data_IF_822586604477
#
_entry.id   IF_822586604477
#
_cell.length_a   1.000
_cell.length_b   1.000
_cell.length_c   1.000
_cell.angle_alpha   90.00
_cell.angle_beta   90.00
_cell.angle_gamma   90.00
#
_symmetry.space_group_name_H-M   'P 1'
#
loop_
_entity.id
_entity.type
_entity.pdbx_description
1 polymer ?
#
# COMPACT_ATOMS: atom_id res chain seq x y z
N UNK A 1 -6.75 3.24 -0.26
CA UNK A 1 -7.97 2.20 -1.57
C UNK A 1 -8.65 1.66 -0.46
N UNK A 2 -8.40 0.87 1.06
CA UNK A 2 -9.45 0.36 1.65
C UNK A 2 -10.85 1.24 1.72
N UNK A 3 -10.53 2.95 2.07
CA UNK A 3 -11.35 3.73 2.66
C UNK A 3 -12.34 3.85 1.26
N UNK A 4 -11.73 4.04 0.31
CA UNK A 4 -12.89 3.80 -1.31
C UNK A 4 -13.32 2.61 -1.25
N UNK A 5 -12.70 1.56 -1.05
CA UNK A 5 -13.41 0.17 -0.88
C UNK A 5 -14.80 0.14 0.22
N UNK A 6 -14.58 0.80 1.14
CA UNK A 6 -15.29 0.46 2.01
C UNK A 6 -16.33 1.41 1.51
N UNK A 7 -16.49 2.71 0.79
CA UNK A 7 -17.32 3.83 0.66
C UNK A 7 -17.83 3.19 -0.36
N UNK A 8 -17.62 2.44 -1.94
CA UNK A 8 -17.83 1.81 -2.66
C UNK A 8 -19.09 0.56 -2.25
N UNK A 9 -18.30 -0.02 -1.48
CA UNK A 9 -19.72 -1.16 -0.82
C UNK A 9 -20.82 -0.69 0.01
N UNK A 10 -20.76 0.61 0.57
CA UNK A 10 -21.66 0.85 1.88
C UNK A 10 -22.34 1.47 0.51
N UNK A 11 -22.48 1.84 -0.82
CA UNK A 11 -23.14 2.71 -1.63
C UNK A 11 -23.59 1.23 -2.34
N UNK A 12 -23.63 0.22 -2.32
CA UNK A 12 -23.80 -0.98 -3.30
C UNK A 12 -23.17 -1.52 -4.20
N UNK A 13 -22.22 -0.57 -4.55
CA UNK A 13 -21.70 -0.60 -5.88
C UNK A 13 -20.70 -1.84 -5.90
N UNK A 14 -20.13 -2.46 -4.96
CA UNK A 14 -19.31 -3.87 -4.98
C UNK A 14 -19.95 -4.60 -3.79
N UNK A 15 -19.82 -5.79 -4.20
CA UNK A 15 -19.76 -7.10 -2.68
C UNK A 15 -18.40 -7.29 -2.73
N UNK A 16 -18.21 -8.16 -0.76
CA UNK A 16 -16.40 -8.06 -0.69
C UNK A 16 -16.73 -10.05 -1.20
N UNK A 17 -17.73 -11.04 -1.67
CA UNK A 17 -17.68 -11.98 -2.16
C UNK A 17 -17.74 -11.95 -4.03
N UNK A 18 -17.87 -10.85 -4.23
CA UNK A 18 -18.13 -10.57 -5.42
C UNK A 18 -16.68 -11.45 -6.25
N UNK A 19 -16.12 -11.92 -7.38
CA UNK A 19 -15.20 -12.30 -8.18
C UNK A 19 -14.49 -11.62 -9.02
N UNK A 20 -13.26 -11.58 -8.75
CA UNK A 20 -12.31 -10.79 -9.97
C UNK A 20 -12.67 -10.58 -11.24
N UNK A 21 -13.17 -11.35 -11.73
CA UNK A 21 -13.94 -11.73 -13.76
C UNK A 21 -15.34 -10.82 -13.54
N UNK A 22 -15.84 -10.68 -12.61
CA UNK A 22 -16.92 -9.24 -12.44
C UNK A 22 -16.59 -7.75 -13.06
N UNK A 23 -15.09 -7.93 -12.75
CA UNK A 23 -15.12 -6.35 -12.32
C UNK A 23 -13.59 -6.43 -13.22
N UNK A 24 -12.57 -7.56 -13.67
CA UNK A 24 -11.45 -7.88 -14.69
C UNK A 24 -12.00 -8.61 -15.54
N UNK A 25 -12.46 -8.91 -16.60
CA UNK A 25 -12.59 -9.45 -17.68
C UNK A 25 -11.28 -10.24 -18.45
N UNK A 26 -10.34 -9.78 -17.74
CA UNK A 26 -8.74 -10.27 -18.17
C UNK A 26 -8.15 -11.62 -17.42
N UNK A 27 -9.46 -11.81 -16.04
CA UNK A 27 -8.90 -13.24 -15.43
C UNK A 27 -10.02 -14.29 -15.70
N UNK A 28 -11.07 -14.05 -17.14
CA UNK A 28 -11.79 -14.99 -17.70
C UNK A 28 -10.91 -15.97 -17.96
N UNK A 29 -11.51 -17.14 -17.74
CA UNK A 29 -11.27 -19.01 -17.96
C UNK A 29 -9.62 -18.63 -17.49
N UNK A 30 -9.26 -18.09 -16.30
CA UNK A 30 -7.77 -18.49 -15.68
C UNK A 30 -8.37 -18.93 -14.25
N UNK A 31 -7.29 -19.70 -13.89
CA UNK A 31 -7.39 -20.08 -12.15
C UNK A 31 -7.80 -19.32 -11.11
N UNK A 32 -7.98 -17.80 -11.81
CA UNK A 32 -7.64 -16.94 -10.74
C UNK A 32 -9.21 -16.02 -10.84
N UNK A 33 -9.98 -16.59 -11.47
CA UNK A 33 -11.08 -15.74 -12.73
C UNK A 33 -12.46 -15.58 -10.74
N UNK A 34 -11.84 -16.76 -9.78
CA UNK A 34 -13.01 -16.76 -8.98
C UNK A 34 -12.62 -16.49 -7.50
N UNK A 35 -11.33 -15.50 -7.86
CA UNK A 35 -11.09 -15.04 -6.70
C UNK A 35 -12.00 -13.88 -6.06
N UNK A 36 -12.42 -13.92 -4.78
CA UNK A 36 -12.83 -12.72 -4.21
C UNK A 36 -12.13 -11.33 -3.64
N UNK A 37 -13.08 -9.98 -4.00
CA UNK A 37 -12.67 -9.29 -3.43
C UNK A 37 -12.82 -9.41 -1.87
N UNK A 38 -13.20 -10.34 -0.77
CA UNK A 38 -12.38 -10.47 0.42
C UNK A 38 -11.28 -11.24 0.58
N UNK A 39 -11.08 -11.98 -0.26
CA UNK A 39 -9.98 -12.55 -0.64
C UNK A 39 -8.41 -11.81 -0.62
N UNK A 40 -8.95 -10.52 -1.66
CA UNK A 40 -7.83 -9.52 -2.03
C UNK A 40 -7.84 -8.76 -0.75
N UNK A 41 -8.81 -8.42 0.28
CA UNK A 41 -8.72 -7.13 1.20
C UNK A 41 -8.31 -8.13 2.45
N UNK A 42 -7.88 -9.35 3.15
CA UNK A 42 -7.51 -10.24 3.97
C UNK A 42 -6.21 -11.29 3.22
N UNK A 43 -5.77 -10.53 2.10
CA UNK A 43 -4.49 -11.11 1.31
C UNK A 43 -4.38 -12.98 1.67
N UNK A 44 -5.17 -13.25 1.23
CA UNK A 44 -6.01 -14.96 0.88
C UNK A 44 -6.23 -15.41 -0.49
N UNK A 45 -5.74 -14.31 -1.30
CA UNK A 45 -6.30 -14.79 -2.64
C UNK A 45 -5.60 -15.58 -3.45
N UNK A 46 -4.13 -16.39 -2.79
CA UNK A 46 -2.89 -16.59 -3.34
C UNK A 46 -2.07 -15.62 -4.44
N UNK A 47 -2.05 -14.70 -4.37
CA UNK A 47 -2.00 -13.86 -5.47
C UNK A 47 -0.73 -13.75 -4.60
N UNK A 48 0.69 -13.67 -5.64
CA UNK A 48 2.17 -13.39 -5.64
C UNK A 48 2.29 -12.04 -4.95
N UNK A 49 3.14 -11.57 -3.89
CA UNK A 49 3.58 -10.68 -3.72
C UNK A 49 4.90 -10.21 -4.35
N UNK A 50 4.95 -9.34 -5.28
CA UNK A 50 5.85 -9.57 -6.54
C UNK A 50 6.13 -8.22 -6.65
N UNK A 51 7.45 -7.88 -7.11
CA UNK A 51 8.21 -6.36 -7.75
C UNK A 51 7.96 -6.79 -8.90
N UNK A 52 6.89 -6.10 -9.61
CA UNK A 52 7.22 -6.03 -10.95
C UNK A 52 8.16 -5.36 -11.91
N UNK A 53 9.19 -4.86 -11.22
CA UNK A 53 10.27 -3.64 -11.90
C UNK A 53 11.53 -4.58 -12.40
N UNK A 54 11.24 -6.13 -11.87
CA UNK A 54 12.87 -6.99 -12.65
C UNK A 54 12.34 -6.88 -13.87
N UNK A 55 11.50 -7.16 -15.25
CA UNK A 55 11.52 -7.19 -16.08
C UNK A 55 11.65 -5.09 -16.70
N UNK A 56 11.54 -4.51 -15.89
CA UNK A 56 12.06 -3.30 -16.93
C UNK A 56 12.97 -2.47 -16.77
N UNK A 57 13.68 -2.82 -15.37
CA UNK A 57 15.36 -2.63 -15.21
C UNK A 57 16.25 -3.63 -14.68
N UNK A 58 17.38 -3.71 -15.28
CA UNK A 58 18.65 -4.49 -15.37
C UNK A 58 20.07 -3.73 -14.84
N UNK A 59 20.93 -4.78 -14.71
CA UNK A 59 22.39 -4.57 -14.38
C UNK A 59 22.33 -3.84 -15.93
N UNK A 60 23.10 -2.74 -16.49
CA UNK A 60 23.67 -2.57 -17.21
C UNK A 60 24.72 -3.06 -17.88
N UNK A 61 25.46 -3.67 -17.29
CA UNK A 61 26.76 -4.55 -17.71
C UNK A 61 26.21 -6.14 -18.20
N UNK A 62 24.92 -6.37 -18.35
CA UNK A 62 24.08 -7.60 -18.78
C UNK A 62 24.02 -8.68 -17.43
N UNK A 63 24.34 -8.55 -16.38
CA UNK A 63 24.21 -8.83 -15.24
C UNK A 63 22.65 -9.03 -14.64
N UNK A 64 22.75 -9.97 -13.60
CA UNK A 64 21.57 -9.75 -12.37
C UNK A 64 21.52 -8.32 -12.35
N UNK A 65 20.47 -8.13 -11.94
CA UNK A 65 20.03 -6.70 -11.24
C UNK A 65 20.45 -6.81 -9.67
N UNK A 66 20.26 -7.78 -9.52
CA UNK A 66 20.51 -8.31 -7.66
C UNK A 66 21.61 -9.32 -7.58
N UNK A 67 22.53 -8.97 -6.45
CA UNK A 67 23.18 -10.40 -6.22
C UNK A 67 23.10 -10.61 -4.62
N UNK A 68 23.58 -11.78 -3.97
CA UNK A 68 23.60 -12.12 -2.70
C UNK A 68 24.78 -11.67 -1.95
N UNK A 69 25.55 -11.26 -2.36
CA UNK A 69 27.43 -10.99 -2.21
C UNK A 69 27.36 -9.37 -2.56
N UNK A 70 27.88 -8.81 -1.38
CA UNK A 70 28.55 -7.17 -1.56
C UNK A 70 30.12 -6.82 -2.79
N UNK A 71 30.02 -6.51 -3.51
CA UNK A 71 30.87 -5.97 -4.73
C UNK A 71 30.88 -4.92 -4.81
N UNK A 72 32.20 -4.85 -5.86
CA UNK A 72 32.35 -3.27 -6.53
C UNK A 72 31.12 -2.86 -7.61
N UNK A 73 30.59 -4.30 -7.97
CA UNK A 73 29.39 -4.55 -9.19
C UNK A 73 27.88 -4.40 -8.37
N UNK A 74 28.27 -5.03 -6.88
CA UNK A 74 26.92 -4.57 -6.71
C UNK A 74 26.97 -4.23 -5.35
N UNK A 75 27.03 -2.71 -5.15
CA UNK A 75 27.84 -2.24 -4.01
C UNK A 75 26.42 -1.60 -3.08
N UNK A 76 24.97 -1.76 -3.67
CA UNK A 76 24.01 -0.81 -2.99
C UNK A 76 23.07 -1.97 -2.14
N UNK A 77 23.75 -2.27 -0.65
CA UNK A 77 22.53 -2.93 -0.13
C UNK A 77 21.25 -2.59 0.46
N UNK A 78 20.59 -3.66 0.20
CA UNK A 78 18.91 -3.31 0.76
C UNK A 78 18.10 -4.35 1.12
N UNK A 79 19.06 -5.30 1.73
CA UNK A 79 18.83 -6.54 2.98
C UNK A 79 19.92 -6.82 3.22
N UNK A 80 19.61 -7.95 4.46
CA UNK A 80 20.29 -8.94 5.44
C UNK A 80 21.82 -9.04 4.11
N UNK A 81 21.39 -9.96 3.47
CA UNK A 81 22.07 -10.54 2.16
C UNK A 81 21.70 -9.72 0.39
N UNK A 82 21.30 -9.02 0.23
CA UNK A 82 20.73 -8.17 -0.73
C UNK A 82 21.29 -7.16 -1.93
N UNK A 83 21.90 -7.40 -2.51
CA UNK A 83 22.39 -6.03 -2.80
C UNK A 83 21.63 -5.86 -4.66
N UNK A 84 22.33 -4.48 -4.30
CA UNK A 84 21.28 -3.83 -6.28
C UNK A 84 22.63 -3.45 -6.64
N UNK A 85 22.91 -3.56 -8.05
CA UNK A 85 24.22 -3.63 -8.89
C UNK A 85 24.05 -2.13 -9.54
N UNK A 86 25.29 -1.71 -9.32
CA UNK A 86 26.20 -0.23 -9.37
C UNK A 86 25.41 0.55 -10.73
N UNK A 87 25.12 0.32 -12.05
CA UNK A 87 25.04 0.43 -13.22
C UNK A 87 23.70 -0.01 -13.43
N UNK A 88 22.29 0.60 -13.42
CA UNK A 88 21.02 0.12 -13.76
C UNK A 88 20.78 0.64 -14.65
N UNK A 89 20.04 -0.57 -16.07
CA UNK A 89 19.58 -0.07 -16.74
C UNK A 89 18.16 -0.26 -17.10
N UNK A 90 17.34 0.54 -17.64
CA UNK A 90 16.09 0.50 -17.87
C UNK A 90 16.11 0.00 -19.50
N UNK A 91 14.54 -0.41 -19.33
CA UNK A 91 13.54 -1.20 -21.03
C UNK A 91 13.54 0.71 -21.35
N UNK A 92 13.91 1.16 -22.43
CA UNK A 92 13.39 2.21 -23.27
C UNK A 92 12.36 2.25 -24.01
N UNK A 93 11.23 1.16 -24.02
CA UNK A 93 10.42 1.01 -24.68
C UNK A 93 9.05 1.22 -23.57
N UNK A 94 9.59 0.98 -22.31
CA UNK A 94 8.48 1.02 -21.05
C UNK A 94 8.67 1.64 -20.11
N UNK A 95 10.09 2.32 -19.42
CA UNK A 95 10.76 3.59 -18.98
C UNK A 95 11.79 4.32 -19.93
N UNK A 96 11.12 5.67 -19.40
CA UNK A 96 12.56 6.77 -19.80
C UNK A 96 13.00 8.39 -18.66
N UNK A 97 13.66 7.99 -19.01
CA UNK A 97 14.77 9.40 -18.43
C UNK A 97 14.52 10.74 -18.69
N UNK A 98 13.42 10.47 -19.52
CA UNK A 98 13.31 12.12 -19.84
C UNK A 98 11.82 12.38 -20.54
N UNK A 99 10.80 13.29 -19.81
CA UNK A 99 9.27 13.55 -20.18
C UNK A 99 9.00 12.76 -22.00
N UNK A 100 7.94 12.51 -22.11
CA UNK A 100 7.37 11.44 -22.86
C UNK A 100 6.02 12.19 -22.95
N UNK A 101 5.44 12.19 -24.02
CA UNK A 101 3.66 12.72 -24.25
C UNK A 101 3.23 11.35 -24.09
N UNK A 102 2.28 11.51 -23.20
CA UNK A 102 1.15 10.70 -22.62
C UNK A 102 1.75 9.71 -21.94
N UNK A 103 2.60 9.42 -21.16
CA UNK A 103 3.72 8.38 -20.24
C UNK A 103 3.53 9.23 -18.80
N UNK A 104 3.53 8.44 -18.23
CA UNK A 104 2.99 9.07 -16.25
C UNK A 104 4.58 9.04 -15.84
N UNK A 105 4.48 9.93 -15.01
CA UNK A 105 5.43 10.56 -14.33
C UNK A 105 5.51 9.61 -12.70
N UNK A 106 6.74 9.08 -13.01
CA UNK A 106 6.74 8.22 -11.45
C UNK A 106 7.77 8.80 -10.13
N UNK A 107 9.27 9.75 -11.24
CA UNK A 107 9.55 10.60 -10.16
C UNK A 107 9.70 11.82 -11.04
N UNK A 108 10.69 13.33 -11.13
CA UNK A 108 11.16 13.84 -11.97
C UNK A 108 12.25 13.81 -12.83
N UNK A 109 12.80 12.01 -12.85
CA UNK A 109 13.64 11.41 -13.40
C UNK A 109 13.15 10.24 -13.98
N UNK A 110 12.28 9.72 -14.07
CA UNK A 110 11.71 8.56 -14.32
C UNK A 110 10.33 8.42 -14.87
N UNK A 111 9.74 8.38 -16.09
CA UNK A 111 8.45 8.32 -16.68
C UNK A 111 8.07 7.19 -17.29
N UNK A 112 7.04 6.98 -17.13
CA UNK A 112 6.35 5.19 -17.55
C UNK A 112 5.81 5.37 -18.62
N UNK A 113 5.73 4.60 -19.31
CA UNK A 113 4.82 4.02 -20.64
C UNK A 113 3.54 3.44 -20.23
N UNK A 114 2.30 4.02 -20.08
CA UNK A 114 1.02 3.23 -19.67
C UNK A 114 0.67 1.27 -20.07
N UNK A 115 1.91 1.07 -21.46
CA UNK A 115 1.89 -0.20 -21.62
C UNK A 115 2.40 -1.35 -20.29
N UNK A 116 3.02 -0.31 -19.43
CA UNK A 116 3.52 -1.06 -18.32
C UNK A 116 2.10 -2.09 -17.59
N UNK A 117 1.04 -1.14 -17.39
CA UNK A 117 -0.11 -1.80 -16.79
C UNK A 117 -0.79 -3.21 -17.48
N UNK A 118 -0.69 -3.22 -18.47
CA UNK A 118 -1.20 -4.39 -19.01
C UNK A 118 0.30 -5.82 -19.40
N UNK A 119 1.52 -5.06 -19.30
CA UNK A 119 2.84 -6.01 -18.93
C UNK A 119 2.22 -6.70 -17.34
N UNK A 120 1.96 -5.78 -16.65
CA UNK A 120 1.76 -6.17 -14.77
C UNK A 120 0.83 -7.07 -14.91
N UNK A 121 -0.36 -6.83 -15.34
CA UNK A 121 -1.57 -7.70 -15.34
C UNK A 121 -1.13 -9.35 -16.17
N UNK A 122 -0.84 -9.34 -16.97
CA UNK A 122 -0.54 -10.27 -17.68
C UNK A 122 0.65 -11.29 -16.69
N UNK A 123 1.32 -10.49 -16.20
CA UNK A 123 2.35 -10.82 -15.07
C UNK A 123 1.69 -11.56 -14.35
N UNK A 124 0.97 -11.19 -13.46
CA UNK A 124 -0.22 -11.65 -12.12
C UNK A 124 -0.88 -12.25 -12.45
N UNK A 125 -1.61 -12.99 -13.99
CA UNK A 125 -2.36 -14.01 -14.22
C UNK A 125 -1.21 -15.17 -14.69
N UNK A 126 -0.34 -14.95 -14.64
CA UNK A 126 0.86 -15.78 -15.21
C UNK A 126 1.61 -16.27 -13.74
N UNK A 127 1.58 -15.53 -12.98
CA UNK A 127 2.59 -15.65 -11.66
C UNK A 127 1.20 -16.50 -10.61
N UNK A 128 0.39 -16.27 -10.96
CA UNK A 128 -1.23 -16.60 -10.09
C UNK A 128 -0.73 -18.23 -9.29
N UNK A 129 -0.47 -18.56 -8.38
CA UNK A 129 -0.97 -20.20 -7.47
C UNK A 129 -1.80 -20.43 -6.95
N UNK A 130 -2.94 -21.51 -7.64
CA UNK A 130 -4.10 -21.54 -7.11
C UNK A 130 -4.16 -22.44 -5.54
N UNK A 131 -2.81 -23.31 -5.57
CA UNK A 131 -2.84 -24.18 -4.48
C UNK A 131 -1.80 -23.09 -3.51
N UNK A 132 -1.69 -21.58 -2.77
CA UNK A 132 -1.69 -20.94 -2.10
C UNK A 132 -2.99 -20.23 -1.55
N UNK A 133 -4.42 -20.52 -2.52
CA UNK A 133 -5.63 -19.93 -2.22
C UNK A 133 -5.95 -20.17 -0.93
N UNK A 134 -6.20 -18.81 0.28
CA UNK A 134 -6.78 -19.74 1.36
C UNK A 134 -5.85 -19.52 2.22
N UNK A 135 -4.43 -19.83 2.06
CA UNK A 135 -3.36 -19.24 2.57
C UNK A 135 -3.29 -17.71 3.09
N UNK A 136 -2.48 -17.43 4.47
CA UNK A 136 -2.33 -15.88 4.36
C UNK A 136 -0.42 -15.76 3.60
N UNK A 137 -0.74 -14.71 2.48
CA UNK A 137 0.77 -14.03 1.88
C UNK A 137 0.26 -12.67 1.81
N UNK A 138 0.86 -11.92 3.05
CA UNK A 138 1.32 -10.33 1.85
C UNK A 138 1.26 -10.37 0.76
N UNK A 139 0.13 -9.00 0.06
CA UNK A 139 0.33 -8.99 -1.48
C UNK A 139 0.20 -8.06 -1.89
N UNK A 140 1.42 -6.64 -2.39
CA UNK A 140 0.83 -5.64 -2.54
C UNK A 140 0.10 -5.72 -3.95
N UNK A 141 0.17 -7.02 -4.99
CA UNK A 141 -0.76 -6.93 -5.68
C UNK A 141 -2.27 -7.05 -5.65
N UNK A 142 -2.67 -7.61 -4.40
CA UNK A 142 -4.24 -7.31 -4.48
C UNK A 142 -4.46 -5.98 -4.35
N UNK A 143 -3.57 -5.17 -3.74
CA UNK A 143 -4.60 -3.54 -3.61
C UNK A 143 -4.04 -2.86 -4.79
N UNK A 144 -3.20 -3.06 -5.81
CA UNK A 144 -3.02 -3.21 -6.96
C UNK A 144 -4.31 -3.39 -7.77
N UNK A 145 -4.81 -4.46 -7.84
CA UNK A 145 -6.38 -5.27 -8.59
C UNK A 145 -7.46 -4.56 -7.44
N UNK A 146 -7.59 -4.34 -6.63
CA UNK A 146 -8.44 -3.27 -5.89
C UNK A 146 -8.50 -2.06 -5.74
N UNK A 147 -7.75 -1.43 -6.65
CA UNK A 147 -7.63 0.00 -7.10
C UNK A 147 -8.55 -0.41 -8.59
N UNK A 148 -8.01 -1.23 -9.60
CA UNK A 148 -8.55 -0.94 -10.63
C UNK A 148 -10.15 -1.47 -10.57
N UNK A 149 -10.60 -2.00 -9.50
CA UNK A 149 -12.01 -2.85 -9.17
C UNK A 149 -12.59 -1.17 -9.25
N UNK A 150 -12.00 -0.51 -8.22
CA UNK A 150 -12.10 0.44 -7.97
C UNK A 150 -12.51 1.37 -8.98
N UNK A 151 -11.32 1.86 -9.78
CA UNK A 151 -11.84 2.78 -10.57
C UNK A 151 -12.81 2.17 -11.92
N UNK A 152 -12.55 1.11 -12.07
CA UNK A 152 -13.59 0.49 -13.56
C UNK A 152 -15.02 0.76 -12.53
N UNK A 153 -15.43 0.25 -11.42
CA UNK A 153 -16.98 0.69 -11.02
C UNK A 153 -17.38 1.65 -10.48
N UNK A 154 -16.45 2.66 -10.41
CA UNK A 154 -16.74 4.41 -10.07
C UNK A 154 -16.89 5.27 -11.37
N UNK A 155 -15.92 4.80 -12.09
CA UNK A 155 -15.64 5.76 -13.24
C UNK A 155 -14.35 6.49 -13.49
N UNK A 156 -13.90 6.83 -12.28
CA UNK A 156 -13.24 7.73 -11.62
C UNK A 156 -11.58 7.13 -11.09
N UNK A 157 -11.02 7.77 -11.33
CA UNK A 157 -9.31 7.45 -10.27
C UNK A 157 -9.34 7.28 -9.02
N UNK A 158 -8.19 6.45 -8.39
CA UNK A 158 -8.43 6.22 -7.31
C UNK A 158 -8.13 7.42 -6.57
N UNK A 159 -7.08 8.56 -6.72
CA UNK A 159 -6.56 9.77 -6.15
C UNK A 159 -7.93 10.62 -6.33
N UNK A 160 -8.58 10.78 -7.36
CA UNK A 160 -9.97 11.46 -6.83
C UNK A 160 -11.19 10.71 -6.13
N UNK A 161 -11.28 9.41 -6.33
CA UNK A 161 -11.89 8.95 -5.02
C UNK A 161 -11.61 9.63 -3.91
N UNK A 162 -10.30 9.14 -3.56
CA UNK A 162 -9.63 9.00 -2.37
C UNK A 162 -9.49 10.53 -1.71
N UNK A 163 -9.30 12.11 -2.86
CA UNK A 163 -9.77 12.93 -2.59
C UNK A 163 -10.56 13.51 -1.93
N UNK A 164 -11.68 13.04 -2.78
CA UNK A 164 -13.34 13.37 -2.38
C UNK A 164 -13.88 12.88 -1.03
N UNK A 165 -13.15 11.80 -0.54
CA UNK A 165 -13.56 11.12 0.76
C UNK A 165 -12.78 11.82 1.86
N UNK A 166 -11.43 12.17 1.76
CA UNK A 166 -10.30 13.06 2.46
C UNK A 166 -10.84 14.59 2.81
N UNK A 167 -11.66 14.96 1.99
CA UNK A 167 -12.16 16.31 1.64
C UNK A 167 -13.44 16.14 2.55
N UNK A 168 -14.12 15.22 2.72
CA UNK A 168 -15.22 15.27 3.87
C UNK A 168 -14.93 14.85 5.23
N UNK A 169 -13.58 14.77 5.14
CA UNK A 169 -12.91 14.57 6.44
C UNK A 169 -12.10 16.00 6.87
N UNK A 170 -12.32 16.81 6.15
CA UNK A 170 -11.65 18.10 5.87
C UNK A 170 -10.25 17.96 6.21
N UNK A 171 -9.27 16.93 5.30
CA UNK A 171 -8.53 16.94 4.87
C UNK A 171 -7.81 17.36 3.48
N UNK A 172 -7.12 18.41 3.55
CA UNK A 172 -6.73 19.62 2.26
C UNK A 172 -5.31 19.19 2.29
N UNK A 173 -4.55 18.29 2.70
CA UNK A 173 -2.93 17.77 2.56
C UNK A 173 -2.60 16.61 2.35
N UNK A 174 -3.90 15.82 2.59
CA UNK A 174 -3.83 14.64 2.37
C UNK A 174 -4.46 14.41 0.51
N UNK A 175 -3.62 12.92 0.29
CA UNK A 175 -3.52 12.55 -1.03
C UNK A 175 -2.52 11.94 -1.84
N UNK A 176 -2.76 11.72 -3.18
CA UNK A 176 -1.44 11.27 -4.13
C UNK A 176 -0.84 12.50 -4.11
N UNK A 177 0.19 11.55 -5.42
CA UNK A 177 0.97 13.14 -5.89
C UNK A 177 1.31 14.31 -5.20
N UNK A 178 1.51 14.15 -4.28
CA UNK A 178 1.67 15.89 -2.97
C UNK A 178 2.22 17.37 -3.68
N UNK A 179 3.33 16.82 -4.78
CA UNK A 179 3.83 18.09 -5.31
C UNK A 179 2.56 18.63 -6.31
N UNK A 180 1.99 18.21 -6.36
CA UNK A 180 0.78 19.19 -7.24
C UNK A 180 -0.05 20.12 -6.53
N UNK A 181 0.35 19.82 -4.76
CA UNK A 181 -0.52 21.15 -3.91
C UNK A 181 0.44 21.11 -2.66
N UNK A 182 1.72 20.66 -2.87
CA UNK A 182 2.61 21.50 -2.10
C UNK A 182 4.02 21.58 -2.09
N UNK A 183 5.00 22.24 -1.61
CA UNK A 183 6.65 22.44 -2.42
C UNK A 183 7.11 20.91 -1.58
N UNK A 184 8.07 20.41 -2.14
CA UNK A 184 8.80 20.06 -2.17
C UNK A 184 9.58 19.67 -0.47
N UNK A 185 10.14 20.83 -0.48
CA UNK A 185 10.02 20.97 1.04
C UNK A 185 9.39 20.83 2.60
N UNK A 186 7.78 20.18 2.15
CA UNK A 186 6.83 19.71 3.09
C UNK A 186 7.20 18.53 2.84
N UNK A 187 7.24 17.96 1.97
CA UNK A 187 7.53 16.37 1.89
C UNK A 187 8.80 15.84 2.80
N UNK A 188 8.38 14.59 3.41
CA UNK A 188 9.85 14.30 4.18
C UNK A 188 10.36 13.02 3.31
N UNK A 189 11.93 13.03 2.92
CA UNK A 189 12.36 12.36 2.06
C UNK A 189 12.49 10.90 2.80
N UNK A 190 12.25 9.73 1.71
CA UNK A 190 12.66 8.27 2.10
C UNK A 190 13.52 7.47 1.56
N UNK A 191 14.29 6.88 0.63
CA UNK A 191 15.54 6.81 0.39
C UNK A 191 15.94 7.23 -0.74
N UNK A 192 17.44 6.80 -0.46
CA UNK A 192 18.27 6.69 -1.87
C UNK A 192 17.97 5.58 -2.58
N UNK A 193 16.72 5.88 -3.95
CA UNK A 193 16.49 4.27 -4.74
C UNK A 193 17.49 3.84 -5.68
N UNK A 194 18.53 3.13 -5.37
CA UNK A 194 19.12 2.39 -6.23
C UNK A 194 18.47 1.21 -7.08
N UNK A 195 17.41 0.91 -7.02
CA UNK A 195 16.33 0.00 -7.65
C UNK A 195 15.81 0.62 -8.83
N UNK A 196 15.03 1.21 -8.97
CA UNK A 196 14.63 2.02 -10.23
C UNK A 196 15.87 3.25 -10.60
N UNK A 197 16.49 3.39 -9.39
CA UNK A 197 17.66 4.67 -9.96
C UNK A 197 16.82 6.24 -9.60
N UNK A 198 16.36 6.39 -8.88
CA UNK A 198 15.02 7.65 -8.76
C UNK A 198 16.27 8.45 -8.10
N UNK A 199 17.31 8.13 -7.37
CA UNK A 199 18.53 8.97 -6.69
C UNK A 199 16.70 9.14 -4.95
N UNK A 200 17.54 10.26 -4.34
CA UNK A 200 16.65 10.69 -3.07
C UNK A 200 14.83 10.86 -3.62
N UNK A 201 14.36 9.82 -2.86
CA UNK A 201 12.56 9.92 -2.95
C UNK A 201 12.16 10.89 -2.13
N UNK A 202 11.56 12.18 -2.73
CA UNK A 202 11.01 12.83 -1.95
C UNK A 202 9.90 13.35 -2.95
N UNK A 203 9.05 13.60 -2.16
CA UNK A 203 7.50 14.49 -2.63
C UNK A 203 6.78 13.17 -3.91
N UNK A 204 7.47 11.89 -4.03
CA UNK A 204 7.15 10.60 -4.81
C UNK A 204 6.65 9.81 -3.65
N UNK A 205 6.06 9.01 -4.08
CA UNK A 205 5.92 7.32 -3.68
C UNK A 205 7.18 6.78 -3.69
N UNK A 206 7.31 6.33 -2.61
CA UNK A 206 8.50 5.27 -2.16
C UNK A 206 8.54 4.02 -2.92
N UNK A 207 7.66 3.62 -2.86
CA UNK A 207 6.91 2.04 -3.29
C UNK A 207 7.79 2.04 -5.28
N UNK A 208 7.87 1.01 -5.08
CA UNK A 208 8.54 0.93 -7.01
C UNK A 208 6.72 0.26 -7.92
N UNK A 209 5.89 -0.45 -7.00
CA UNK A 209 4.86 -0.61 -7.86
C UNK A 209 4.51 0.93 -7.98
N UNK A 210 3.61 1.57 -6.86
CA UNK A 210 3.26 2.64 -6.68
C UNK A 210 3.90 3.64 -7.77
N UNK A 211 5.34 3.71 -7.77
CA UNK A 211 5.68 4.82 -8.59
C UNK A 211 5.26 4.44 -10.00
N UNK A 212 5.22 3.39 -10.75
CA UNK A 212 5.32 2.53 -12.26
C UNK A 212 3.93 2.95 -12.04
N UNK A 213 2.76 2.84 -11.39
CA UNK A 213 1.49 3.68 -11.75
C UNK A 213 0.95 4.69 -11.69
N UNK A 214 2.79 5.81 -11.43
CA UNK A 214 2.42 7.42 -11.88
C UNK A 214 2.16 7.99 -10.19
N UNK A 215 2.52 7.62 -8.95
CA UNK A 215 2.31 7.76 -7.70
C UNK A 215 0.74 6.94 -7.27
N UNK A 216 -0.19 6.55 -8.26
CA UNK A 216 -1.19 6.63 -7.74
C UNK A 216 -1.81 4.85 -7.38
N UNK A 217 -0.38 3.99 -6.70
CA UNK A 217 -0.26 2.95 -6.22
C UNK A 217 -1.91 2.32 -5.47
N UNK A 218 -2.13 1.41 -5.64
CA UNK A 218 -3.40 0.89 -4.30
C UNK A 218 -2.83 0.08 -3.16
N UNK A 219 -1.76 -0.03 -3.42
CA UNK A 219 -0.92 -0.22 -1.75
C UNK A 219 0.18 0.74 -1.62
N UNK A 220 0.04 1.48 -2.02
CA UNK A 220 1.20 2.45 -2.02
C UNK A 220 0.72 4.13 -2.38
N UNK A 221 1.59 5.24 -1.77
CA UNK A 221 1.76 6.60 -2.62
C UNK A 221 0.48 7.24 -1.67
N UNK A 222 -0.13 6.93 -1.10
CA UNK A 222 -0.74 8.32 0.07
C UNK A 222 0.39 9.27 0.79
N UNK A 223 -0.01 10.54 0.77
CA UNK A 223 1.05 11.33 1.63
C UNK A 223 0.06 11.72 2.87
N UNK A 224 -0.06 12.40 3.91
CA UNK A 224 -0.70 13.04 5.02
C UNK A 224 0.00 13.89 5.84
N UNK A 225 -0.67 14.28 6.89
CA UNK A 225 -0.23 14.65 8.55
C UNK A 225 -0.68 14.35 9.37
N UNK A 226 -0.40 13.84 10.48
CA UNK A 226 -0.49 12.97 11.85
C UNK A 226 -1.78 14.13 12.05
N UNK A 227 -1.99 14.93 11.83
CA UNK A 227 -3.48 15.54 12.57
C UNK A 227 -4.82 14.84 11.42
N UNK A 228 -4.16 14.85 10.20
CA UNK A 228 -5.12 14.51 9.12
C UNK A 228 -5.48 13.44 9.01
N UNK A 229 -4.88 12.14 9.27
CA UNK A 229 -4.67 11.03 9.91
C UNK A 229 -5.51 10.68 10.71
N UNK A 230 -5.32 11.50 12.37
CA UNK A 230 -6.11 11.66 13.45
C UNK A 230 -7.76 11.80 12.94
N UNK A 231 -8.12 13.02 11.95
CA UNK A 231 -9.58 12.81 11.67
C UNK A 231 -10.42 11.40 11.30
N UNK A 232 -8.95 10.72 9.88
CA UNK A 232 -9.86 9.45 9.48
C UNK A 232 -9.64 8.22 11.08
N UNK A 233 -8.95 8.14 12.04
CA UNK A 233 -8.90 7.22 13.07
C UNK A 233 -10.55 7.86 13.64
N UNK A 234 -10.55 9.13 14.40
CA UNK A 234 -11.80 9.54 14.86
C UNK A 234 -13.04 9.36 14.05
N UNK A 235 -13.23 9.21 12.75
CA UNK A 235 -14.06 8.55 12.04
C UNK A 235 -14.29 6.97 12.33
N UNK A 236 -13.57 6.26 12.34
CA UNK A 236 -13.44 5.15 12.45
C UNK A 236 -13.88 4.83 13.61
N UNK A 237 -13.36 5.56 14.70
CA UNK A 237 -13.35 4.89 16.29
C UNK A 237 -15.13 5.35 16.37
N UNK A 238 -15.34 6.16 15.61
CA UNK A 238 -16.91 7.23 16.15
C UNK A 238 -17.68 6.12 14.93
N UNK A 239 -17.74 5.16 14.71
CA UNK A 239 -18.56 3.97 13.90
C UNK A 239 -18.69 5.15 12.35
N UNK A 240 -18.07 5.62 11.77
CA UNK A 240 -17.97 6.11 10.45
C UNK A 240 -18.52 7.53 10.65
N UNK A 241 -18.78 8.12 11.85
CA UNK A 241 -19.00 9.56 11.87
C UNK A 241 -17.80 10.63 11.95
N UNK A 242 -17.73 11.89 11.32
CA UNK A 242 -16.96 12.61 11.67
C UNK A 242 -17.46 14.55 11.86
N UNK A 243 -17.50 15.17 12.67
CA UNK A 243 -17.96 16.44 13.07
C UNK A 243 -19.20 16.31 12.66
N UNK A 244 -20.40 15.48 13.16
CA UNK A 244 -21.82 15.28 12.86
C UNK A 244 -22.23 14.62 11.53
N UNK A 245 -21.58 14.49 10.80
CA UNK A 245 -21.73 13.55 9.62
C UNK A 245 -21.17 12.39 9.29
N UNK A 246 -22.50 11.47 8.84
CA UNK A 246 -22.22 9.86 8.50
C UNK A 246 -21.15 10.03 7.39
N UNK A 247 -20.06 9.15 6.97
CA UNK A 247 -19.02 8.90 6.62
C UNK A 247 -19.22 7.74 5.81
N UNK A 248 -19.29 6.97 6.89
CA UNK A 248 -19.67 5.47 6.37
C UNK A 248 -21.09 5.04 7.36
N UNK A 249 -21.21 3.59 7.13
CA UNK A 249 -22.31 2.61 7.65
C UNK A 249 -22.06 2.46 8.67
N UNK A 250 -22.26 2.31 9.80
CA UNK A 250 -21.51 1.94 11.09
C UNK A 250 -21.59 -0.18 10.97
N UNK A 251 -22.24 -0.46 9.66
CA UNK A 251 -22.12 -2.04 9.43
C UNK A 251 -20.89 -2.11 8.63
N UNK A 252 -20.84 -0.71 7.95
CA UNK A 252 -19.24 -1.18 6.79
C UNK A 252 -18.42 -1.10 8.06
N UNK A 253 -17.65 -0.20 9.02
CA UNK A 253 -17.18 -0.58 9.65
C UNK A 253 -17.38 -1.80 10.88
N UNK A 254 -17.75 -2.05 11.25
CA UNK A 254 -18.07 -3.44 11.55
C UNK A 254 -17.67 -4.31 10.51
N UNK A 255 -17.84 -4.88 9.63
CA UNK A 255 -17.68 -5.69 8.27
C UNK A 255 -16.10 -5.46 8.32
N UNK A 256 -15.46 -4.72 8.09
CA UNK A 256 -14.41 -4.17 7.53
C UNK A 256 -13.46 -4.51 8.78
N UNK A 257 -13.45 -4.06 9.87
CA UNK A 257 -12.58 -4.32 11.14
C UNK A 257 -12.97 -5.79 11.88
N UNK A 258 -13.74 -6.15 11.25
CA UNK A 258 -14.10 -7.50 11.83
C UNK A 258 -12.63 -8.38 11.85
N UNK A 259 -12.75 -9.57 12.15
CA UNK A 259 -12.02 -10.53 11.77
C UNK A 259 -12.56 -11.82 11.09
N UNK A 260 -12.71 -11.60 10.43
CA UNK A 260 -13.46 -13.05 9.39
C UNK A 260 -12.48 -14.39 9.79
N UNK A 261 -11.45 -14.16 9.65
CA UNK A 261 -10.49 -15.37 9.43
C UNK A 261 -10.05 -16.01 10.86
N UNK A 262 -10.31 -15.37 11.87
CA UNK A 262 -9.45 -15.35 13.64
C UNK A 262 -9.44 -17.04 13.95
N UNK A 263 -10.43 -17.42 13.48
CA UNK A 263 -10.44 -18.78 13.82
C UNK A 263 -9.58 -19.93 12.77
N UNK A 264 -9.26 -19.37 12.03
CA UNK A 264 -7.44 -19.90 11.02
C UNK A 264 -6.68 -19.50 11.50
N UNK A 265 -6.38 -18.77 12.65
CA UNK A 265 -5.24 -17.97 13.18
C UNK A 265 -4.74 -16.74 12.20
N UNK A 266 -5.79 -16.22 11.42
CA UNK A 266 -5.51 -15.55 10.27
C UNK A 266 -5.53 -14.59 10.99
N UNK A 267 -5.09 -12.90 11.31
CA UNK A 267 -5.51 -11.80 11.92
C UNK A 267 -5.94 -11.05 10.91
N UNK A 268 -6.57 -10.42 10.28
CA UNK A 268 -7.10 -9.25 9.31
C UNK A 268 -8.37 -8.98 9.34
N UNK A 269 -8.64 -7.84 9.37
CA UNK A 269 -10.07 -7.25 8.73
C UNK A 269 -10.34 -6.96 7.34
N UNK A 270 -10.74 -6.99 6.86
CA UNK A 270 -10.78 -6.21 5.40
C UNK A 270 -10.18 -5.04 4.40
N UNK A 271 -8.78 -5.42 4.73
CA UNK A 271 -8.12 -4.15 4.06
C UNK A 271 -7.15 -3.53 5.43
N UNK A 272 -7.44 -4.18 6.54
CA UNK A 272 -7.20 -3.59 7.79
C UNK A 272 -5.71 -5.11 8.69
N UNK A 273 -4.69 -4.11 8.95
CA UNK A 273 -3.93 -5.00 9.84
C UNK A 273 -4.64 -5.16 11.19
N UNK A 274 -4.46 -6.56 11.91
CA UNK A 274 -4.49 -6.85 13.16
C UNK A 274 -3.74 -7.85 13.98
N UNK A 275 -3.98 -7.64 14.52
CA UNK A 275 -2.88 -8.95 16.09
C UNK A 275 -3.41 -9.49 16.61
N UNK A 276 -2.76 -10.88 16.98
CA UNK A 276 -2.89 -11.79 17.78
C UNK A 276 -3.37 -11.32 19.18
N UNK A 277 -4.43 -11.34 20.17
CA UNK A 277 -4.76 -10.88 20.98
C UNK A 277 -4.37 -11.52 22.19
N UNK A 278 -3.53 -12.76 21.86
CA UNK A 278 -3.22 -13.39 22.51
C UNK A 278 -1.22 -13.02 23.08
N UNK A 279 -0.97 -12.55 21.63
CA UNK A 279 0.66 -12.44 21.88
C UNK A 279 1.32 -11.14 21.34
N UNK A 280 0.14 -10.26 21.19
CA UNK A 280 0.84 -8.75 20.51
C UNK A 280 0.02 -7.62 21.38
N UNK A 281 1.07 -6.63 21.67
CA UNK A 281 0.55 -5.73 22.55
C UNK A 281 -0.28 -4.77 21.50
N UNK A 282 -0.27 -5.04 20.26
CA UNK A 282 -1.05 -4.37 19.45
C UNK A 282 -2.03 -5.24 19.20
N UNK A 283 -1.98 -6.35 19.92
CA UNK A 283 -3.51 -7.29 19.82
C UNK A 283 -4.53 -6.70 20.41
N UNK A 284 -5.66 -7.08 20.16
CA UNK A 284 -7.30 -7.02 20.40
C UNK A 284 -8.17 -7.45 19.30
N UNK A 285 -9.46 -7.68 20.26
CA UNK A 285 -10.89 -8.12 19.24
C UNK A 285 -10.79 -7.11 18.30
N UNK A 286 -11.23 -6.09 19.02
CA UNK A 286 -11.39 -4.46 18.37
C UNK A 286 -10.58 -3.29 18.19
N UNK A 287 -8.79 -4.00 18.50
CA UNK A 287 -8.03 -3.31 17.81
C UNK A 287 -7.35 -3.59 16.01
N UNK A 288 -7.53 -2.79 15.22
CA UNK A 288 -6.65 -3.09 14.14
C UNK A 288 -6.07 -1.45 13.71
N UNK A 289 -5.58 -1.21 12.31
CA UNK A 289 -4.54 -0.47 11.99
C UNK A 289 -3.76 -1.06 10.71
N UNK A 290 -2.98 -0.36 10.70
CA UNK A 290 -1.87 -0.48 9.41
C UNK A 290 -0.75 -0.17 9.24
N UNK A 291 0.60 -0.54 9.59
CA UNK A 291 1.63 -0.41 9.36
C UNK A 291 2.48 -0.09 7.60
N UNK A 292 3.14 0.95 7.19
CA UNK A 292 3.94 1.48 6.48
C UNK A 292 5.12 0.97 6.42
N UNK A 293 5.80 0.53 5.11
CA UNK A 293 7.16 0.04 5.22
C UNK A 293 8.20 1.53 5.34
N UNK A 294 8.19 2.56 4.72
CA UNK A 294 8.62 3.85 5.20
C UNK A 294 8.68 4.09 6.99
N UNK A 295 8.01 3.27 7.56
CA UNK A 295 8.13 3.68 9.29
C UNK A 295 6.99 4.12 9.84
N UNK A 296 5.84 4.49 8.62
CA UNK A 296 4.52 5.20 9.51
C UNK A 296 3.69 3.93 10.03
N UNK A 297 2.46 4.21 11.21
CA UNK A 297 1.63 3.40 11.55
C UNK A 297 0.70 4.43 11.80
N UNK A 298 -0.71 3.84 11.43
CA UNK A 298 -2.53 4.51 12.57
C UNK A 298 -2.78 3.38 13.24
N UNK A 299 -2.57 2.41 14.52
CA UNK A 299 -3.95 1.81 14.90
C UNK A 299 -5.07 2.42 16.33
N UNK A 300 -5.60 1.74 16.42
CA UNK A 300 -7.26 1.90 16.68
C UNK A 300 -7.55 0.84 17.35
N UNK A 301 -7.45 1.28 18.76
CA UNK A 301 -8.69 0.27 19.89
C UNK A 301 -9.93 0.69 19.96
N UNK A 302 -11.01 0.22 19.37
CA UNK A 302 -11.94 1.00 19.61
C UNK A 302 -12.61 0.60 20.79
N UNK A 303 -12.47 -0.09 21.52
CA UNK A 303 -12.50 -0.72 22.58
C UNK A 303 -12.25 0.22 23.87
N UNK A 304 -10.96 0.75 24.02
CA UNK A 304 -10.31 1.22 24.58
C UNK A 304 -10.72 3.13 24.33
N UNK A 305 -11.37 2.96 23.32
CA UNK A 305 -11.63 4.57 22.98
C UNK A 305 -10.36 5.15 22.22
N UNK A 306 -9.58 4.84 21.99
CA UNK A 306 -7.66 5.14 21.83
C UNK A 306 -7.49 5.02 19.95
N UNK A 307 -6.50 5.92 19.78
CA UNK A 307 -5.71 5.43 18.42
C UNK A 307 -4.50 6.42 18.50
N UNK A 308 -3.56 5.93 17.62
CA UNK A 308 -2.10 6.54 17.43
C UNK A 308 -1.71 6.60 16.60
N UNK A 309 -1.57 7.72 15.60
CA UNK A 309 -0.87 7.94 14.26
C UNK A 309 0.08 8.35 15.19
N UNK A 310 1.87 7.69 14.39
CA UNK A 310 3.10 7.89 14.48
C UNK A 310 3.56 7.50 12.29
N UNK A 311 3.60 9.17 12.12
CA UNK A 311 4.45 8.95 11.05
C UNK A 311 5.98 9.51 10.98
N UNK A 312 7.01 8.54 10.53
CA UNK A 312 8.48 8.66 10.08
C UNK A 312 9.08 7.92 8.88
N UNK A 313 10.13 8.89 8.64
CA UNK A 313 11.00 7.87 7.47
C UNK A 313 11.80 7.00 7.70
N UNK A 314 11.42 6.22 8.39
CA UNK A 314 12.53 5.16 9.03
C UNK A 314 13.58 5.10 8.20
N UNK A 315 13.45 4.53 6.79
CA UNK A 315 14.19 3.97 5.58
C UNK A 315 15.07 5.12 4.96
N UNK A 316 14.95 5.91 5.51
CA UNK A 316 16.17 7.36 4.84
C UNK A 316 17.71 7.39 5.61
N UNK A 317 18.26 7.78 5.00
CA UNK A 317 18.56 7.48 3.64
C UNK A 317 18.43 5.66 2.81
N UNK A 318 18.40 5.14 4.12
CA UNK A 318 18.38 3.37 3.33
C UNK A 318 17.20 2.88 4.12
N UNK A 319 16.82 1.74 4.04
CA UNK A 319 16.04 0.70 4.69
C UNK A 319 16.51 -0.70 4.98
N UNK A 320 18.03 -0.26 5.05
CA UNK A 320 18.40 -1.60 5.80
C UNK A 320 19.15 -1.23 7.50
N UNK A 321 19.33 -0.29 7.58
CA UNK A 321 19.33 -0.12 9.22
C UNK A 321 18.25 1.27 9.68
N UNK A 322 16.95 -0.01 9.84
CA UNK A 322 15.65 0.60 10.32
C UNK A 322 15.72 -0.05 11.96
N UNK A 323 16.36 1.02 12.47
CA UNK A 323 16.23 1.09 14.33
C UNK A 323 14.93 0.91 14.27
N UNK A 324 13.71 1.77 13.56
CA UNK A 324 12.23 1.35 14.35
C UNK A 324 12.28 -0.13 14.02
N UNK A 325 12.25 -1.13 13.59
CA UNK A 325 12.24 -2.28 13.42
C UNK A 325 12.71 -3.04 14.44
N UNK A 326 14.03 -2.76 14.71
CA UNK A 326 14.93 -3.60 15.42
C UNK A 326 14.34 -3.29 17.17
N UNK A 327 13.70 -1.98 17.13
CA UNK A 327 13.86 -2.05 18.16
C UNK A 327 12.17 -2.08 19.50
N UNK A 328 11.19 -2.28 17.98
CA UNK A 328 10.33 -2.37 18.50
C UNK A 328 9.44 -1.35 18.59
N UNK A 329 10.14 0.08 18.37
CA UNK A 329 9.15 1.23 18.82
C UNK A 329 7.83 1.79 18.58
N UNK A 330 7.42 1.29 17.70
CA UNK A 330 5.58 1.82 17.36
C UNK A 330 5.00 0.97 18.55
N UNK A 331 5.43 -0.37 19.07
CA UNK A 331 4.85 -1.66 20.09
C UNK A 331 4.93 -0.54 21.30
N UNK A 332 5.94 0.02 21.12
CA UNK A 332 6.39 0.40 22.73
C UNK A 332 5.89 2.18 22.93
N UNK A 333 5.60 2.54 21.92
CA UNK A 333 4.53 3.51 22.01
C UNK A 333 2.99 3.51 22.32
N UNK A 334 2.83 2.09 21.58
CA UNK A 334 1.59 1.87 21.75
C UNK A 334 1.23 1.74 23.32
N UNK A 335 2.40 0.96 23.99
CA UNK A 335 2.02 0.29 25.22
C UNK A 335 2.06 1.43 26.17
N UNK A 336 3.43 2.55 26.24
CA UNK A 336 3.11 4.05 26.81
C UNK A 336 1.70 4.49 26.71
N UNK A 337 0.43 4.87 25.58
CA UNK A 337 -0.06 5.58 25.42
C UNK A 337 -1.51 4.39 26.07
N UNK A 338 -1.47 3.22 26.16
CA UNK A 338 -2.61 2.17 26.73
C UNK A 338 -1.86 2.32 28.66
N UNK A 339 -0.87 3.07 28.55
CA UNK A 339 -0.79 2.96 30.35
C UNK A 339 -0.84 4.45 30.68
N UNK A 340 -0.57 5.50 30.10
CA UNK A 340 -1.07 6.99 30.20
C UNK A 340 -2.68 7.49 30.24
N UNK A 341 -3.24 5.99 29.68
CA UNK A 341 -4.65 6.37 29.68
C UNK A 341 -5.64 5.94 30.63
N UNK A 342 -4.82 4.89 31.34
CA UNK A 342 -5.66 4.15 32.50
C UNK A 342 -5.74 5.32 33.56
#
# INVERSE_FOLDING_TARGET
>A
TTFVVMRLYDRGLLRIDDPLVKYLPEFAGTTAESVTLGELLTHTSGMRAQTFYTPLVRNANGGRLFSGKLSAEYPYRIGKNYFVARDVAIDTLLLSRTPRAGWREATSKLYVNPAVDTLIMRQIIEDYKPERRGSYQYSDTNFWLLKLIAEKVSGESLDRLTHALLSELGCTLSGYNPLQTCDMEHCVPTEDDHILNRGTVQGYVHDELGALMGGVGGNAGLFSTAKEMARFCEMMLNDGCYAGRRILSQETIRLFTGSPLAERKIWRGLGFDKRDPASSPLGGTDSYGHTGFTGTIFWIDARAGLYMVFLSNAVCPTRVDNKLLSTSLRTKIWEAVKQGCR
#
